data_IF_445535507397
#
_entry.id   IF_445535507397
#
_cell.length_a   1.000
_cell.length_b   1.000
_cell.length_c   1.000
_cell.angle_alpha   90.00
_cell.angle_beta   90.00
_cell.angle_gamma   90.00
#
_symmetry.space_group_name_H-M   'P 1'
#
loop_
_entity.id
_entity.type
_entity.pdbx_description
1 polymer ?
#
# COMPACT_ATOMS: atom_id res chain seq x y z
N UNK A 1 -22.38 33.29 -56.82
CA UNK A 1 -21.42 34.40 -55.75
C UNK A 1 -20.92 33.36 -54.87
N UNK A 2 -19.22 33.07 -54.95
CA UNK A 2 -18.66 32.48 -53.98
C UNK A 2 -19.56 31.89 -52.62
N UNK A 3 -19.53 30.94 -52.23
CA UNK A 3 -19.69 30.98 -50.80
C UNK A 3 -18.51 31.40 -49.90
N UNK A 4 -19.10 32.25 -48.83
CA UNK A 4 -17.43 32.55 -48.03
C UNK A 4 -16.93 33.68 -48.59
N UNK A 5 -17.52 34.24 -49.49
CA UNK A 5 -16.45 35.15 -50.34
C UNK A 5 -17.76 36.55 -50.73
N UNK A 6 -16.78 36.95 -52.28
CA UNK A 6 -17.55 37.70 -52.57
C UNK A 6 -16.60 37.57 -54.32
N UNK A 7 -17.44 38.76 -55.12
CA UNK A 7 -16.75 39.58 -56.30
C UNK A 7 -17.03 41.26 -56.27
N UNK A 8 -16.21 41.75 -57.42
CA UNK A 8 -16.28 42.92 -57.62
C UNK A 8 -16.12 43.19 -58.90
N UNK A 9 -16.56 43.92 -59.80
CA UNK A 9 -17.09 43.74 -61.36
C UNK A 9 -16.75 45.33 -61.39
N UNK A 10 -15.54 45.48 -62.58
CA UNK A 10 -16.02 47.12 -62.69
C UNK A 10 -17.23 47.81 -63.66
N UNK A 11 -17.91 47.16 -64.21
CA UNK A 11 -18.71 47.04 -65.34
C UNK A 11 -20.05 46.18 -65.02
N UNK A 12 -20.04 45.33 -64.11
CA UNK A 12 -21.37 44.90 -63.89
C UNK A 12 -20.86 43.36 -65.11
N UNK A 13 -22.12 43.01 -65.45
CA UNK A 13 -21.71 41.64 -66.43
C UNK A 13 -21.79 41.99 -67.98
N UNK A 14 -21.28 43.61 -68.29
CA UNK A 14 -21.35 43.82 -69.60
C UNK A 14 -19.98 43.05 -70.46
N UNK A 15 -20.19 42.96 -71.71
CA UNK A 15 -18.91 42.56 -72.53
C UNK A 15 -17.23 42.96 -71.97
N UNK A 16 -16.24 42.36 -72.14
CA UNK A 16 -15.47 42.75 -71.58
C UNK A 16 -14.91 43.61 -69.70
N UNK A 17 -16.24 43.30 -69.66
CA UNK A 17 -16.01 43.64 -68.00
C UNK A 17 -15.10 42.89 -66.80
N UNK A 18 -14.75 43.29 -66.11
CA UNK A 18 -13.53 42.26 -65.16
C UNK A 18 -13.58 42.38 -64.03
N UNK A 19 -13.92 41.28 -63.63
CA UNK A 19 -14.61 40.38 -61.98
C UNK A 19 -13.61 40.26 -60.95
N UNK A 20 -13.36 40.83 -60.27
CA UNK A 20 -12.10 40.06 -59.38
C UNK A 20 -12.91 39.64 -57.93
N UNK A 21 -12.50 38.43 -57.52
CA UNK A 21 -12.77 37.74 -56.42
C UNK A 21 -12.25 37.66 -54.93
N UNK A 22 -12.61 37.92 -53.98
CA UNK A 22 -11.78 38.23 -52.73
C UNK A 22 -12.74 36.92 -51.74
N UNK A 23 -12.34 36.53 -50.91
CA UNK A 23 -12.12 35.41 -49.58
C UNK A 23 -12.60 36.32 -48.44
N UNK A 24 -13.82 35.99 -47.68
CA UNK A 24 -13.82 36.11 -45.96
C UNK A 24 -12.53 36.03 -45.55
N UNK A 25 -12.18 36.55 -44.27
CA UNK A 25 -10.94 35.98 -43.63
C UNK A 25 -11.07 34.79 -43.01
N UNK A 26 -9.89 33.84 -43.25
CA UNK A 26 -9.69 33.06 -42.94
C UNK A 26 -9.80 31.40 -44.06
N UNK A 27 -10.40 32.60 -45.04
CA UNK A 27 -10.55 31.31 -46.41
C UNK A 27 -10.13 31.87 -47.89
N UNK A 28 -9.03 30.62 -48.20
CA UNK A 28 -7.94 31.18 -48.83
C UNK A 28 -8.43 30.60 -50.47
N UNK A 29 -8.71 31.60 -51.48
CA UNK A 29 -9.27 31.33 -53.01
C UNK A 29 -8.63 30.53 -53.85
N UNK A 30 -9.64 29.47 -54.47
CA UNK A 30 -9.24 28.59 -55.09
C UNK A 30 -9.71 28.39 -56.55
N UNK A 31 -8.64 28.74 -57.44
CA UNK A 31 -9.36 29.17 -58.92
C UNK A 31 -8.85 30.64 -59.37
N UNK A 32 -9.50 31.20 -60.62
CA UNK A 32 -8.36 32.19 -61.11
C UNK A 32 -9.37 33.45 -60.39
N UNK A 33 -8.38 34.56 -59.41
CA UNK A 33 -8.92 35.43 -58.76
C UNK A 33 -9.78 36.34 -60.01
N UNK A 34 -9.11 36.73 -60.92
CA UNK A 34 -10.16 37.50 -61.92
C UNK A 34 -10.40 36.93 -63.44
N UNK A 35 -11.90 36.99 -63.89
CA UNK A 35 -12.48 36.49 -65.03
C UNK A 35 -12.70 38.42 -65.82
N UNK A 36 -12.91 37.79 -66.93
CA UNK A 36 -13.52 39.03 -68.01
C UNK A 36 -14.68 38.37 -69.41
N UNK A 37 -16.02 39.07 -68.85
CA UNK A 37 -17.03 38.58 -69.91
C UNK A 37 -16.72 38.14 -71.10
N UNK A 38 -16.92 37.57 -71.86
CA UNK A 38 -16.49 37.33 -73.18
C UNK A 38 -17.89 37.52 -74.22
N UNK A 39 -17.26 37.67 -75.26
CA UNK A 39 -18.59 38.03 -76.86
C UNK A 39 -19.66 36.71 -76.69
N UNK A 40 -19.15 35.29 -76.30
CA UNK A 40 -20.47 34.24 -76.37
C UNK A 40 -21.06 34.68 -74.96
N UNK A 41 -21.17 35.41 -74.57
CA UNK A 41 -21.81 35.68 -73.22
C UNK A 41 -21.51 34.46 -72.13
N UNK A 42 -20.28 34.04 -71.99
CA UNK A 42 -19.67 33.09 -70.77
C UNK A 42 -18.06 33.98 -70.06
N UNK A 43 -18.14 33.38 -68.92
CA UNK A 43 -16.68 34.15 -68.13
C UNK A 43 -15.16 33.36 -68.86
N UNK A 44 -14.06 34.40 -68.90
CA UNK A 44 -13.11 33.68 -69.40
C UNK A 44 -12.63 32.56 -68.59
N UNK A 45 -12.71 32.13 -67.71
CA UNK A 45 -11.84 31.58 -66.33
C UNK A 45 -13.49 30.29 -65.34
N UNK A 46 -12.49 29.22 -64.71
CA UNK A 46 -13.51 28.75 -64.14
C UNK A 46 -13.49 29.84 -62.43
N UNK A 47 -15.09 29.91 -62.56
CA UNK A 47 -15.28 30.18 -60.84
C UNK A 47 -14.46 29.62 -59.84
N UNK A 48 -14.14 30.92 -59.15
CA UNK A 48 -13.29 30.76 -58.39
C UNK A 48 -14.29 30.26 -56.61
N UNK A 49 -13.75 29.54 -55.82
CA UNK A 49 -14.08 29.38 -54.95
C UNK A 49 -13.44 29.25 -53.43
N UNK A 50 -13.74 30.07 -52.34
CA UNK A 50 -13.34 29.89 -50.84
C UNK A 50 -13.12 28.97 -49.87
N UNK A 51 -12.40 28.26 -49.73
CA UNK A 51 -12.06 26.99 -49.00
C UNK A 51 -10.99 27.51 -47.68
N UNK A 52 -11.57 27.34 -46.78
CA UNK A 52 -10.74 27.04 -45.40
C UNK A 52 -9.46 25.58 -45.82
N UNK A 53 -8.75 26.12 -45.66
CA UNK A 53 -6.87 25.38 -45.17
C UNK A 53 -6.39 25.34 -44.00
N UNK A 54 -6.25 26.68 -43.07
CA UNK A 54 -6.20 26.89 -41.79
C UNK A 54 -6.49 26.14 -40.96
N UNK A 55 -5.51 25.48 -40.27
CA UNK A 55 -5.57 24.35 -39.38
C UNK A 55 -5.59 25.01 -37.98
N UNK A 56 -7.32 24.62 -36.84
CA UNK A 56 -7.12 25.45 -35.94
C UNK A 56 -6.50 25.45 -34.65
N UNK A 57 -5.91 26.55 -34.24
CA UNK A 57 -5.09 26.50 -33.50
C UNK A 57 -5.57 26.52 -31.99
N UNK A 58 -4.57 25.21 -30.94
CA UNK A 58 -5.35 24.51 -29.83
C UNK A 58 -4.03 25.51 -28.65
N UNK A 59 -4.57 25.92 -27.35
CA UNK A 59 -3.57 26.33 -26.33
C UNK A 59 -3.82 25.30 -25.72
N UNK A 60 -2.03 25.05 -25.61
CA UNK A 60 -1.43 23.58 -24.36
C UNK A 60 -1.99 24.46 -23.02
N UNK A 61 -2.38 23.32 -22.10
CA UNK A 61 -2.41 23.23 -20.29
C UNK A 61 -0.63 23.66 -20.30
N UNK A 62 -0.28 24.31 -19.13
CA UNK A 62 1.11 23.79 -18.82
C UNK A 62 1.19 23.57 -17.63
N UNK A 63 0.29 22.21 -17.03
CA UNK A 63 0.93 21.54 -16.34
C UNK A 63 2.15 20.74 -16.47
N UNK A 64 3.19 20.37 -15.27
CA UNK A 64 4.21 19.71 -15.95
C UNK A 64 4.80 18.87 -13.97
N UNK A 65 4.37 18.78 -13.43
CA UNK A 65 4.61 17.75 -12.42
C UNK A 65 3.91 18.05 -11.30
N UNK A 66 3.11 16.69 -10.81
CA UNK A 66 2.39 16.83 -9.57
C UNK A 66 2.88 15.33 -8.67
N UNK A 67 3.03 15.75 -7.18
CA UNK A 67 3.90 14.74 -6.03
C UNK A 67 2.25 14.10 -5.54
N UNK A 68 2.32 12.78 -5.85
CA UNK A 68 1.63 12.34 -4.63
C UNK A 68 1.30 12.35 -3.32
N UNK A 69 0.23 12.31 -2.59
CA UNK A 69 -0.13 12.77 -0.97
C UNK A 69 0.47 12.06 -0.45
N UNK A 70 0.56 11.69 0.65
CA UNK A 70 0.74 11.09 1.94
C UNK A 70 0.00 9.84 1.71
N UNK A 71 1.04 8.47 2.04
CA UNK A 71 -0.35 7.46 1.92
C UNK A 71 -0.50 7.17 0.75
N UNK A 72 -0.15 8.07 -0.72
CA UNK A 72 -1.21 7.55 -1.72
C UNK A 72 0.13 7.84 -3.01
N UNK A 73 -0.48 6.97 -3.89
CA UNK A 73 0.45 6.15 -5.36
C UNK A 73 -0.03 7.31 -6.28
N UNK A 74 -1.16 7.61 -6.26
CA UNK A 74 -1.96 8.68 -7.17
C UNK A 74 -2.45 10.12 -6.80
N UNK A 75 -2.22 10.89 -7.60
CA UNK A 75 -2.30 11.89 -7.68
C UNK A 75 -4.03 12.37 -8.03
N UNK A 76 -5.01 13.71 -7.59
CA UNK A 76 -6.17 14.10 -8.74
C UNK A 76 -5.73 15.01 -8.92
N UNK A 77 -5.09 15.08 -10.77
CA UNK A 77 -4.88 16.44 -11.76
C UNK A 77 -6.37 16.97 -12.65
N UNK A 78 -6.17 18.10 -12.42
CA UNK A 78 -7.18 19.12 -13.17
C UNK A 78 -6.03 20.03 -13.96
N UNK A 79 -6.74 20.40 -14.70
CA UNK A 79 -6.19 21.54 -16.12
C UNK A 79 -7.42 21.79 -16.94
N UNK A 80 -7.20 22.98 -17.22
CA UNK A 80 -8.92 24.05 -18.04
C UNK A 80 -8.89 23.43 -19.39
N UNK A 81 -10.37 22.40 -20.13
CA UNK A 81 -10.41 21.75 -20.97
C UNK A 81 -9.74 22.85 -22.14
N UNK A 82 -9.06 22.80 -23.20
CA UNK A 82 -8.36 23.48 -24.06
C UNK A 82 -9.53 24.08 -25.20
N UNK A 83 -9.70 25.32 -25.45
CA UNK A 83 -10.69 25.94 -26.71
C UNK A 83 -9.82 25.71 -27.78
N UNK A 84 -10.25 25.09 -28.64
CA UNK A 84 -9.89 25.05 -30.40
C UNK A 84 -10.17 27.11 -31.07
N UNK A 85 -9.39 27.74 -31.67
CA UNK A 85 -9.70 28.72 -32.09
C UNK A 85 -9.20 28.73 -33.75
N UNK A 86 -10.04 28.95 -34.40
CA UNK A 86 -10.09 29.40 -35.81
C UNK A 86 -10.24 30.54 -36.60
N UNK A 87 -9.54 30.74 -37.70
CA UNK A 87 -9.88 32.08 -38.41
C UNK A 87 -11.39 32.23 -38.94
N UNK A 88 -11.72 31.30 -39.93
CA UNK A 88 -12.48 31.08 -40.81
C UNK A 88 -13.99 30.52 -40.05
N UNK A 89 -13.53 29.54 -38.46
CA UNK A 89 -14.99 29.37 -37.98
C UNK A 89 -15.29 29.73 -36.45
N UNK A 90 -13.98 30.62 -35.86
CA UNK A 90 -14.16 31.41 -34.55
C UNK A 90 -13.73 30.08 -33.74
N UNK A 91 -14.95 30.15 -32.84
CA UNK A 91 -14.30 29.03 -31.56
C UNK A 91 -14.53 27.49 -31.37
N UNK A 92 -14.33 26.58 -31.27
CA UNK A 92 -14.14 25.15 -31.88
C UNK A 92 -14.22 24.35 -30.01
N UNK A 93 -15.46 23.99 -29.79
CA UNK A 93 -15.60 23.77 -28.49
C UNK A 93 -16.08 22.20 -28.40
N UNK A 94 -15.87 21.67 -29.67
CA UNK A 94 -15.83 20.41 -29.81
C UNK A 94 -14.13 19.92 -30.13
N UNK A 95 -14.00 19.15 -28.62
CA UNK A 95 -12.22 18.75 -28.46
C UNK A 95 -12.49 17.02 -28.21
N UNK A 96 -11.46 16.23 -28.63
CA UNK A 96 -11.35 15.30 -28.32
C UNK A 96 -10.73 15.17 -28.08
N UNK A 97 -10.29 14.13 -26.79
CA UNK A 97 -9.78 13.83 -25.57
C UNK A 97 -9.22 12.60 -26.22
N UNK A 98 -7.75 12.36 -26.21
CA UNK A 98 -6.72 11.27 -25.78
C UNK A 98 -6.04 11.07 -24.61
N UNK A 99 -6.46 9.94 -23.99
CA UNK A 99 -5.88 10.06 -22.31
C UNK A 99 -6.53 9.92 -21.53
N UNK A 100 -6.49 9.94 -20.32
CA UNK A 100 -7.13 10.06 -18.88
C UNK A 100 -7.93 12.04 -19.09
N UNK A 101 -8.72 11.78 -18.22
CA UNK A 101 -9.69 13.22 -18.01
C UNK A 101 -9.34 14.23 -17.21
N UNK A 102 -9.28 15.67 -17.02
CA UNK A 102 -9.38 16.33 -15.97
C UNK A 102 -9.65 16.00 -14.68
N UNK A 103 -9.05 16.17 -13.84
CA UNK A 103 -9.93 15.72 -12.56
C UNK A 103 -10.09 14.28 -11.84
N UNK A 104 -9.41 13.46 -12.64
CA UNK A 104 -8.89 12.20 -12.46
C UNK A 104 -7.87 11.58 -11.75
N UNK A 105 -7.59 10.51 -11.12
CA UNK A 105 -6.63 10.17 -10.76
C UNK A 105 -5.32 9.29 -11.07
N UNK A 106 -4.18 10.29 -11.05
CA UNK A 106 -3.43 9.75 -12.36
C UNK A 106 -2.25 9.42 -11.17
N UNK A 107 -2.00 7.63 -11.96
CA UNK A 107 -0.90 6.99 -10.91
C UNK A 107 0.56 7.27 -11.28
N UNK A 108 1.50 7.06 -10.36
CA UNK A 108 3.29 7.48 -10.69
C UNK A 108 3.48 6.55 -12.14
N UNK A 109 4.33 8.02 -13.05
CA UNK A 109 4.63 7.62 -13.98
C UNK A 109 4.46 8.95 -15.34
N UNK A 110 4.48 8.59 -16.61
CA UNK A 110 4.18 9.79 -17.15
C UNK A 110 2.81 9.68 -18.18
N UNK A 111 2.07 10.52 -18.15
CA UNK A 111 0.68 10.35 -18.66
C UNK A 111 0.62 11.31 -19.82
N UNK A 112 0.79 10.84 -21.37
CA UNK A 112 0.55 11.45 -22.77
C UNK A 112 -1.03 12.19 -22.86
N UNK A 113 -1.13 13.17 -22.51
CA UNK A 113 -2.49 13.54 -23.18
C UNK A 113 -2.55 14.76 -24.22
N UNK A 114 -3.99 14.06 -25.17
CA UNK A 114 -3.72 15.06 -26.30
C UNK A 114 -5.43 15.39 -26.80
N UNK A 115 -5.11 16.33 -26.74
CA UNK A 115 -6.42 17.32 -27.89
C UNK A 115 -6.30 17.37 -28.98
N UNK A 116 -7.52 16.99 -30.04
CA UNK A 116 -7.99 17.17 -31.59
C UNK A 116 -8.87 18.13 -31.07
N UNK A 117 -8.60 18.98 -31.66
CA UNK A 117 -10.30 19.81 -32.72
C UNK A 117 -9.94 19.71 -33.87
N UNK A 118 -10.66 19.24 -34.89
CA UNK A 118 -11.62 19.95 -36.26
C UNK A 118 -12.10 21.06 -36.74
N UNK A 119 -11.85 21.82 -37.93
CA UNK A 119 -13.21 22.58 -38.14
C UNK A 119 -14.03 22.45 -38.95
N UNK A 120 -14.69 22.98 -38.96
CA UNK A 120 -15.47 22.39 -40.32
C UNK A 120 -15.17 22.21 -42.02
N UNK A 121 -14.14 22.21 -42.30
CA UNK A 121 -13.42 22.19 -43.50
C UNK A 121 -12.50 20.78 -42.52
N UNK A 122 -12.74 20.38 -41.70
CA UNK A 122 -11.92 18.70 -41.62
C UNK A 122 -10.29 19.35 -41.36
N UNK A 123 -10.19 20.52 -41.19
CA UNK A 123 -8.43 20.31 -40.58
C UNK A 123 -8.74 20.49 -39.48
N UNK A 124 -7.21 19.95 -39.37
CA UNK A 124 -7.04 19.28 -37.58
C UNK A 124 -6.03 20.23 -37.08
N UNK A 125 -6.20 20.54 -35.74
CA UNK A 125 -5.76 20.74 -34.83
C UNK A 125 -5.06 20.29 -33.58
N UNK A 126 -3.94 20.13 -33.39
CA UNK A 126 -3.54 18.89 -31.97
C UNK A 126 -2.35 19.95 -30.98
N UNK A 127 -3.09 19.65 -29.46
CA UNK A 127 -2.11 20.20 -28.56
C UNK A 127 -1.78 18.49 -27.76
N UNK A 128 -0.54 18.34 -27.53
CA UNK A 128 0.11 17.52 -26.73
C UNK A 128 0.80 17.67 -25.39
N UNK A 129 0.78 17.29 -24.27
CA UNK A 129 0.86 18.00 -23.14
C UNK A 129 0.88 16.25 -22.21
N UNK A 130 2.33 16.23 -21.44
CA UNK A 130 2.46 15.18 -20.69
C UNK A 130 2.90 16.00 -19.16
N UNK A 131 1.61 15.11 -18.14
CA UNK A 131 1.77 14.94 -16.65
C UNK A 131 2.39 13.90 -16.17
N UNK A 132 3.45 14.52 -15.58
CA UNK A 132 4.38 13.91 -14.72
C UNK A 132 3.21 13.70 -13.08
N UNK A 133 3.21 12.37 -12.73
CA UNK A 133 3.52 12.18 -11.46
C UNK A 133 4.42 11.42 -10.87
N UNK A 134 5.24 11.82 -9.55
CA UNK A 134 5.87 11.17 -8.94
C UNK A 134 5.47 10.91 -7.49
N UNK A 135 6.02 9.63 -7.06
CA UNK A 135 5.48 9.68 -5.62
C UNK A 135 7.14 9.34 -5.26
N UNK A 136 7.32 9.72 -3.79
CA UNK A 136 8.42 10.09 -3.99
C UNK A 136 8.14 8.90 -2.19
N UNK A 137 9.62 8.56 -2.40
CA UNK A 137 10.10 7.15 -1.38
C UNK A 137 11.12 7.39 -0.76
N UNK A 138 11.40 6.48 0.67
CA UNK A 138 11.97 6.43 1.30
C UNK A 138 12.96 5.18 0.47
N UNK A 139 14.00 5.05 1.39
CA UNK A 139 14.81 3.08 1.48
C UNK A 139 13.63 2.58 2.28
N UNK A 140 14.18 1.29 0.91
CA UNK A 140 13.49 -0.10 1.49
C UNK A 140 13.22 -0.45 3.10
N UNK A 141 12.77 -0.47 3.61
CA UNK A 141 12.93 -1.09 5.10
C UNK A 141 12.84 -2.64 4.66
N UNK A 142 13.68 -3.32 5.78
CA UNK A 142 13.81 -5.13 5.61
C UNK A 142 12.88 -5.42 6.92
N UNK A 143 12.12 -6.80 7.57
CA UNK A 143 11.75 -7.10 8.71
C UNK A 143 13.26 -7.58 9.56
N UNK A 144 12.96 -6.91 10.78
CA UNK A 144 13.80 -7.54 11.85
C UNK A 144 14.07 -8.91 11.62
N UNK A 145 15.02 -9.75 12.27
CA UNK A 145 15.55 -10.64 12.19
C UNK A 145 14.34 -11.09 13.78
N UNK A 146 14.14 -12.01 13.37
CA UNK A 146 13.11 -13.01 15.03
C UNK A 146 11.72 -12.25 14.83
N UNK A 147 11.92 -11.07 13.66
CA UNK A 147 10.17 -10.00 13.96
C UNK A 147 9.81 -10.12 12.54
N UNK A 148 8.48 -9.25 12.43
CA UNK A 148 7.59 -8.84 11.64
C UNK A 148 7.43 -7.63 10.99
N UNK A 149 7.08 -7.49 10.18
CA UNK A 149 7.22 -6.12 9.59
C UNK A 149 5.77 -6.03 8.54
N UNK A 150 4.74 -4.93 9.09
CA UNK A 150 3.66 -4.54 8.12
C UNK A 150 3.54 -2.84 7.62
N UNK A 151 3.42 -3.06 5.88
CA UNK A 151 3.62 -1.60 6.13
C UNK A 151 2.27 -1.39 5.33
N UNK A 152 2.08 -0.11 5.52
CA UNK A 152 0.64 0.94 4.73
C UNK A 152 1.30 0.90 3.05
N UNK A 153 0.18 1.42 2.21
CA UNK A 153 0.34 1.64 0.69
C UNK A 153 1.74 0.52 0.08
N UNK A 154 2.53 1.05 -0.38
CA UNK A 154 3.33 0.22 -1.02
C UNK A 154 4.64 0.29 -0.30
N UNK A 155 4.65 0.26 1.19
CA UNK A 155 5.45 -0.01 1.68
C UNK A 155 6.61 1.23 2.21
N UNK A 156 7.48 1.97 1.06
CA UNK A 156 8.34 3.07 0.88
C UNK A 156 7.74 4.38 0.79
N UNK A 157 6.66 4.68 0.27
CA UNK A 157 6.00 5.65 -0.46
C UNK A 157 5.93 6.91 0.97
N UNK A 158 5.92 8.04 0.71
CA UNK A 158 6.07 9.48 1.81
C UNK A 158 4.63 9.38 2.03
N UNK A 159 4.54 8.82 3.85
CA UNK A 159 3.58 8.77 4.48
C UNK A 159 3.17 7.50 4.34
N UNK A 160 3.73 6.61 3.86
CA UNK A 160 3.76 4.66 4.12
C UNK A 160 4.45 4.89 5.63
N UNK A 161 3.31 4.13 6.33
CA UNK A 161 3.53 3.42 8.38
C UNK A 161 4.06 1.89 7.89
N UNK A 162 5.27 1.28 8.41
CA UNK A 162 5.37 0.61 9.04
C UNK A 162 5.28 0.13 9.84
N UNK A 163 4.56 -0.79 10.79
CA UNK A 163 4.68 -1.66 12.25
C UNK A 163 5.46 -2.66 12.19
N UNK A 164 6.31 -2.44 13.44
CA UNK A 164 7.01 -3.82 13.31
C UNK A 164 6.71 -4.32 14.80
N UNK A 165 6.99 -6.23 15.14
CA UNK A 165 6.80 -6.91 16.11
C UNK A 165 7.47 -8.02 15.79
N UNK A 166 7.77 -8.54 17.07
CA UNK A 166 9.02 -9.75 17.48
C UNK A 166 8.37 -10.96 17.22
N UNK A 167 8.78 -12.03 17.13
CA UNK A 167 8.28 -13.41 17.19
C UNK A 167 8.25 -13.65 18.93
N UNK A 168 7.23 -14.65 18.86
CA UNK A 168 7.21 -15.20 20.45
C UNK A 168 8.88 -14.99 21.08
N UNK A 169 9.42 -14.55 22.08
CA UNK A 169 10.20 -14.81 23.09
C UNK A 169 11.31 -13.35 22.70
N UNK A 170 11.16 -12.88 21.21
CA UNK A 170 11.86 -11.54 21.34
C UNK A 170 11.24 -10.51 21.83
N UNK A 171 11.88 -9.08 22.31
CA UNK A 171 11.32 -7.75 22.96
C UNK A 171 11.77 -7.21 21.73
N UNK A 172 10.81 -5.63 21.37
CA UNK A 172 11.15 -4.97 20.56
C UNK A 172 12.21 -3.99 21.07
N UNK A 173 13.14 -3.79 20.40
CA UNK A 173 14.30 -2.45 20.42
C UNK A 173 13.84 -1.27 19.88
N UNK A 174 13.53 -0.31 20.03
CA UNK A 174 13.78 0.94 19.05
C UNK A 174 12.09 0.70 18.73
N UNK A 175 11.72 1.79 17.80
CA UNK A 175 10.47 1.86 16.91
C UNK A 175 9.78 0.83 17.02
N UNK A 176 8.41 1.15 17.66
CA UNK A 176 7.30 -0.15 16.85
C UNK A 176 6.59 0.11 15.95
N UNK A 177 6.92 2.01 15.20
CA UNK A 177 6.44 2.07 13.40
C UNK A 177 7.39 3.17 13.46
N UNK A 178 7.69 3.05 12.48
CA UNK A 178 8.00 4.15 11.61
C UNK A 178 7.19 4.48 10.44
N UNK A 179 7.35 5.50 9.99
CA UNK A 179 6.90 6.68 8.71
C UNK A 179 7.51 7.18 8.10
N UNK A 180 7.35 7.21 6.66
CA UNK A 180 8.15 7.92 5.58
C UNK A 180 8.15 9.32 5.68
N UNK A 181 9.33 10.19 5.77
CA UNK A 181 9.01 11.40 5.74
C UNK A 181 9.01 12.13 4.50
N UNK A 182 8.93 13.44 4.88
CA UNK A 182 9.35 14.49 3.48
C UNK A 182 10.46 15.06 3.12
N UNK A 183 11.25 14.61 4.03
CA UNK A 183 12.60 14.93 3.57
C UNK A 183 13.61 13.17 3.16
N UNK A 184 12.64 11.93 2.74
CA UNK A 184 12.87 10.50 2.54
C UNK A 184 13.60 9.92 3.29
N UNK A 185 13.30 10.55 4.85
CA UNK A 185 14.05 9.03 5.87
C UNK A 185 12.94 9.04 6.43
N UNK A 186 13.17 7.90 7.14
CA UNK A 186 12.47 7.35 8.02
C UNK A 186 12.71 7.84 9.48
N UNK A 187 10.87 7.93 10.19
CA UNK A 187 11.12 8.36 11.55
C UNK A 187 11.68 7.27 12.84
N UNK A 188 11.99 8.15 13.67
CA UNK A 188 12.10 7.16 15.15
C UNK A 188 13.82 6.33 15.03
N UNK A 189 13.76 5.38 15.66
CA UNK A 189 15.06 4.13 15.52
C UNK A 189 14.99 3.07 14.49
N UNK A 190 15.90 2.18 14.12
CA UNK A 190 15.87 1.25 13.64
C UNK A 190 15.15 -0.27 14.45
N UNK A 191 14.17 -0.84 14.59
CA UNK A 191 13.80 -2.35 15.11
C UNK A 191 14.46 -3.03 14.78
N UNK A 192 15.02 -3.70 16.19
CA UNK A 192 15.29 -4.86 16.23
C UNK A 192 14.54 -5.69 17.00
N UNK A 193 14.71 -6.79 16.98
CA UNK A 193 13.83 -7.98 18.11
C UNK A 193 14.95 -8.29 18.55
N UNK A 194 15.40 -8.44 20.27
CA UNK A 194 16.25 -9.01 21.17
C UNK A 194 15.70 -10.18 21.72
N UNK A 195 15.86 -11.41 21.88
CA UNK A 195 15.42 -12.34 22.91
C UNK A 195 15.50 -11.62 24.42
N UNK A 196 14.01 -12.27 24.94
CA UNK A 196 13.72 -11.42 26.08
C UNK A 196 14.40 -12.60 27.31
N UNK A 197 15.01 -11.46 28.05
CA UNK A 197 15.56 -11.38 29.22
C UNK A 197 14.86 -11.62 30.44
N UNK A 198 14.03 -13.07 30.63
CA UNK A 198 12.98 -13.03 31.46
C UNK A 198 13.79 -13.32 32.83
N UNK A 199 13.94 -12.49 33.79
CA UNK A 199 13.81 -12.17 35.24
C UNK A 199 13.89 -12.81 36.28
N UNK A 200 13.86 -14.06 36.36
CA UNK A 200 13.95 -15.11 37.65
C UNK A 200 14.28 -14.25 39.36
N UNK A 201 15.06 -13.52 39.13
CA UNK A 201 15.47 -12.68 40.55
C UNK A 201 14.30 -11.95 41.19
N UNK A 202 13.27 -11.87 40.83
CA UNK A 202 11.92 -10.79 41.24
C UNK A 202 11.27 -11.65 42.75
N UNK A 203 10.67 -10.19 43.35
CA UNK A 203 10.20 -11.23 44.98
C UNK A 203 9.52 -11.99 44.55
N UNK A 204 8.39 -11.65 43.64
CA UNK A 204 6.54 -11.92 43.60
C UNK A 204 6.57 -12.49 42.50
N UNK A 205 5.67 -13.86 42.74
CA UNK A 205 4.79 -14.47 41.37
C UNK A 205 3.83 -13.49 40.57
N UNK A 206 3.71 -12.79 41.36
CA UNK A 206 2.91 -11.74 39.82
C UNK A 206 4.20 -10.72 39.20
N UNK A 207 4.88 -10.42 39.42
CA UNK A 207 6.10 -9.74 39.21
C UNK A 207 7.25 -10.59 38.15
N UNK A 208 6.68 -12.10 38.54
CA UNK A 208 7.33 -13.03 37.62
C UNK A 208 6.56 -12.95 36.25
N UNK A 209 5.04 -12.81 36.35
CA UNK A 209 3.95 -13.47 35.45
C UNK A 209 3.99 -12.15 34.56
N UNK A 210 4.58 -10.86 35.08
CA UNK A 210 4.25 -9.89 34.31
C UNK A 210 4.99 -9.47 33.04
N UNK A 211 6.15 -9.84 33.21
CA UNK A 211 6.85 -10.02 32.33
C UNK A 211 6.42 -10.61 31.32
N UNK A 212 5.67 -11.36 31.14
CA UNK A 212 5.08 -12.44 30.21
C UNK A 212 3.64 -11.81 29.53
N UNK A 213 3.34 -10.72 30.55
CA UNK A 213 1.75 -10.31 30.33
C UNK A 213 1.35 -9.51 28.68
N UNK A 214 0.64 -10.00 28.01
CA UNK A 214 0.56 -9.66 26.57
C UNK A 214 1.76 -9.78 25.36
N UNK A 215 3.12 -10.52 25.94
CA UNK A 215 4.09 -10.92 25.19
C UNK A 215 3.73 -12.59 25.09
N UNK A 216 3.69 -13.39 26.03
CA UNK A 216 3.94 -14.92 25.82
C UNK A 216 2.59 -15.37 26.75
N UNK A 217 2.26 -16.93 26.16
CA UNK A 217 1.70 -17.53 27.00
C UNK A 217 2.53 -18.71 27.91
N UNK A 218 1.77 -19.21 28.66
CA UNK A 218 2.59 -20.07 29.50
C UNK A 218 2.01 -20.92 29.73
N UNK A 219 3.31 -22.76 29.31
CA UNK A 219 2.39 -23.88 29.86
C UNK A 219 3.68 -24.05 31.23
N UNK A 220 2.66 -24.02 32.32
CA UNK A 220 3.61 -24.70 33.94
C UNK A 220 3.26 -26.77 33.62
N UNK A 221 4.28 -27.15 33.74
CA UNK A 221 4.55 -28.09 33.84
C UNK A 221 4.55 -28.16 35.21
N UNK A 222 4.17 -28.93 36.07
CA UNK A 222 4.10 -29.34 37.28
C UNK A 222 4.37 -31.12 38.22
N UNK A 223 5.52 -31.20 38.58
CA UNK A 223 5.29 -32.82 38.82
C UNK A 223 5.64 -32.74 40.70
N UNK A 224 5.43 -33.79 41.36
CA UNK A 224 6.32 -34.15 42.80
C UNK A 224 7.74 -34.63 42.67
N UNK A 225 8.16 -35.26 41.61
CA UNK A 225 9.55 -35.61 41.41
C UNK A 225 10.12 -35.34 39.99
N UNK A 226 11.10 -35.82 39.37
CA UNK A 226 11.73 -35.92 38.21
C UNK A 226 11.95 -37.03 37.60
N UNK A 227 11.62 -38.52 38.30
CA UNK A 227 11.54 -39.92 38.16
C UNK A 227 9.82 -39.74 37.56
N UNK A 228 9.10 -38.66 37.75
CA UNK A 228 7.57 -39.07 37.09
C UNK A 228 7.85 -39.03 35.38
N UNK A 229 7.05 -40.48 35.37
CA UNK A 229 7.21 -41.10 34.10
C UNK A 229 5.99 -39.59 32.62
N UNK A 230 5.28 -39.25 33.57
CA UNK A 230 4.56 -38.59 32.97
C UNK A 230 4.84 -36.88 32.98
N UNK A 231 5.79 -36.56 33.42
CA UNK A 231 6.65 -35.18 33.17
C UNK A 231 7.72 -35.59 32.44
N UNK A 232 8.19 -36.86 32.06
CA UNK A 232 9.80 -36.94 31.45
C UNK A 232 8.97 -37.32 29.94
N UNK A 233 7.88 -37.91 29.68
CA UNK A 233 7.15 -37.94 28.32
C UNK A 233 6.74 -36.53 27.70
N UNK A 234 6.38 -35.81 28.91
CA UNK A 234 5.19 -34.98 28.20
C UNK A 234 6.55 -33.88 27.88
N UNK A 235 7.89 -33.93 28.53
CA UNK A 235 8.79 -32.55 28.10
C UNK A 235 9.69 -33.51 26.97
N UNK A 236 9.44 -34.62 26.89
CA UNK A 236 10.22 -35.49 25.30
C UNK A 236 8.69 -34.57 24.08
N UNK A 237 7.95 -34.55 24.48
CA UNK A 237 7.51 -34.35 23.02
C UNK A 237 7.19 -32.66 23.07
N UNK A 238 7.49 -32.10 24.00
CA UNK A 238 7.17 -30.53 23.75
C UNK A 238 8.23 -30.36 23.16
N UNK A 239 9.39 -31.06 23.78
CA UNK A 239 10.93 -30.66 23.20
C UNK A 239 11.08 -31.02 21.20
N UNK A 240 10.21 -31.67 21.30
CA UNK A 240 9.84 -32.27 19.78
C UNK A 240 9.86 -31.19 18.99
N UNK A 241 8.54 -30.46 19.41
CA UNK A 241 7.46 -29.39 18.93
C UNK A 241 8.14 -27.86 18.83
N UNK A 242 9.32 -27.72 19.18
CA UNK A 242 9.92 -26.75 19.65
C UNK A 242 9.26 -25.43 18.79
N UNK A 243 9.16 -25.79 17.02
CA UNK A 243 9.06 -24.54 16.48
C UNK A 243 7.62 -24.73 16.72
N UNK A 244 6.56 -25.31 16.82
CA UNK A 244 5.14 -25.25 17.31
C UNK A 244 4.94 -24.26 18.38
N UNK A 245 5.75 -24.27 19.20
CA UNK A 245 5.68 -23.71 20.88
C UNK A 245 6.22 -22.18 20.41
N UNK A 246 7.18 -21.84 19.93
CA UNK A 246 7.47 -20.42 19.34
C UNK A 246 6.52 -19.80 18.46
N UNK A 247 5.75 -20.56 17.19
CA UNK A 247 5.07 -19.97 16.39
C UNK A 247 3.68 -19.38 17.51
N UNK A 248 3.12 -20.05 18.53
CA UNK A 248 2.43 -19.98 19.52
C UNK A 248 2.50 -19.45 20.49
N UNK A 249 4.36 -18.27 20.78
CA UNK A 249 4.34 -17.83 21.54
C UNK A 249 4.45 -18.32 22.87
N UNK A 250 4.84 -19.46 23.24
CA UNK A 250 4.47 -20.41 24.38
C UNK A 250 6.45 -20.60 25.61
N UNK A 251 5.97 -20.33 26.36
CA UNK A 251 7.16 -20.46 26.92
C UNK A 251 6.77 -21.65 28.22
N UNK A 252 7.20 -22.49 28.66
CA UNK A 252 7.43 -24.10 29.34
C UNK A 252 8.01 -23.32 30.15
N UNK A 253 7.76 -23.38 31.84
CA UNK A 253 7.81 -23.60 33.01
C UNK A 253 7.76 -24.71 33.54
N UNK A 254 8.75 -25.20 34.50
CA UNK A 254 8.84 -26.17 34.93
C UNK A 254 8.97 -26.13 36.75
N UNK A 255 7.77 -26.75 37.65
CA UNK A 255 7.97 -26.96 38.88
C UNK A 255 8.06 -28.42 39.28
N UNK A 256 9.42 -28.35 39.34
CA UNK A 256 9.71 -29.98 40.07
C UNK A 256 10.41 -30.27 41.60
N UNK A 257 8.95 -31.41 42.26
CA UNK A 257 9.41 -31.53 43.71
C UNK A 257 8.59 -30.72 44.65
N UNK A 258 8.74 -30.85 45.87
CA UNK A 258 7.50 -29.87 46.84
C UNK A 258 8.92 -29.65 47.79
N UNK A 259 8.60 -28.38 48.20
CA UNK A 259 8.99 -27.24 49.45
C UNK A 259 9.38 -28.26 50.28
N UNK A 260 10.88 -27.56 50.82
CA UNK A 260 11.83 -26.95 50.49
C UNK A 260 12.91 -27.45 49.13
N UNK A 261 12.32 -28.35 48.74
CA UNK A 261 13.49 -28.77 47.73
C UNK A 261 12.78 -28.40 46.44
N UNK A 262 11.34 -27.96 46.02
CA UNK A 262 11.07 -27.36 44.97
C UNK A 262 11.96 -26.93 44.36
N UNK A 263 11.98 -27.61 42.91
CA UNK A 263 12.67 -26.41 42.00
C UNK A 263 11.60 -25.61 40.75
N UNK A 264 12.07 -24.34 40.82
CA UNK A 264 11.14 -23.89 39.57
C UNK A 264 12.39 -23.53 38.42
N UNK A 265 12.01 -23.52 37.46
CA UNK A 265 13.32 -23.33 36.20
C UNK A 265 12.41 -22.96 34.64
N UNK A 266 12.92 -22.16 34.08
CA UNK A 266 12.44 -21.10 32.93
C UNK A 266 13.81 -21.27 31.50
N UNK A 267 13.63 -22.42 30.86
CA UNK A 267 14.71 -22.70 30.18
C UNK A 267 16.08 -23.16 30.84
N UNK A 268 17.06 -22.54 30.47
CA UNK A 268 18.56 -22.68 31.59
C UNK A 268 18.17 -21.91 33.41
N UNK A 269 16.94 -20.58 33.18
CA UNK A 269 17.07 -20.16 34.51
C UNK A 269 16.59 -20.90 35.49
N UNK A 270 16.96 -20.80 36.69
CA UNK A 270 16.68 -21.46 38.11
C UNK A 270 16.18 -20.05 38.61
N UNK A 271 15.02 -20.27 38.91
CA UNK A 271 13.99 -19.80 39.94
C UNK A 271 14.50 -19.99 41.44
N UNK A 272 14.23 -19.16 42.52
CA UNK A 272 14.27 -19.33 44.32
C UNK A 272 13.18 -20.27 44.57
N UNK A 273 13.61 -20.93 45.29
CA UNK A 273 12.57 -21.49 45.80
C UNK A 273 11.23 -21.38 46.55
N UNK A 274 11.48 -20.06 47.17
CA UNK A 274 10.35 -19.16 47.65
C UNK A 274 9.10 -18.70 46.07
N UNK A 275 10.21 -18.60 45.51
CA UNK A 275 8.95 -17.79 44.20
C UNK A 275 8.54 -18.88 42.98
N UNK A 276 9.16 -19.84 43.21
CA UNK A 276 8.65 -21.46 42.53
C UNK A 276 7.13 -21.56 43.70
N UNK A 277 7.32 -21.44 45.20
CA UNK A 277 6.07 -21.85 45.79
C UNK A 277 4.94 -20.83 45.49
N UNK A 278 5.20 -19.75 45.42
CA UNK A 278 4.46 -18.67 45.61
C UNK A 278 3.77 -18.71 44.11
N UNK A 279 4.80 -18.88 43.08
CA UNK A 279 3.74 -19.39 41.46
C UNK A 279 2.77 -20.41 41.90
N UNK A 280 3.33 -21.80 42.17
CA UNK A 280 2.56 -22.58 42.51
C UNK A 280 1.16 -22.24 43.21
N UNK A 281 1.39 -21.58 44.15
CA UNK A 281 -0.17 -21.40 45.29
C UNK A 281 -0.89 -20.37 44.42
N UNK A 282 -0.27 -19.25 43.91
CA UNK A 282 -0.99 -18.47 43.07
C UNK A 282 -1.72 -19.01 42.13
N UNK A 283 -1.26 -20.12 40.98
CA UNK A 283 -1.66 -20.68 40.41
C UNK A 283 -2.38 -22.18 40.56
N UNK A 284 -2.78 -22.10 42.02
CA UNK A 284 -3.75 -23.55 42.64
C UNK A 284 -2.87 -24.26 41.81
N UNK A 285 -1.61 -24.43 41.64
CA UNK A 285 -1.56 -26.35 41.28
C UNK A 285 -1.17 -27.14 42.46
N UNK A 286 -1.31 -28.18 42.02
CA UNK A 286 -1.69 -29.89 43.12
C UNK A 286 0.38 -30.03 43.34
N UNK A 287 0.35 -30.11 44.49
CA UNK A 287 1.59 -30.25 44.76
C UNK A 287 1.76 -32.03 44.66
N UNK A 288 1.36 -32.68 44.72
CA UNK A 288 1.37 -34.30 44.90
C UNK A 288 1.00 -35.14 43.38
N UNK A 289 0.81 -34.83 42.70
CA UNK A 289 0.06 -34.95 41.12
C UNK A 289 0.85 -34.59 40.24
N UNK A 290 0.61 -35.03 39.17
CA UNK A 290 1.49 -33.98 37.60
C UNK A 290 0.44 -33.51 37.39
N UNK A 291 0.63 -32.26 37.16
CA UNK A 291 -0.68 -31.35 36.45
C UNK A 291 0.08 -30.54 35.45
N UNK A 292 -0.58 -30.15 34.22
CA UNK A 292 0.12 -29.06 33.57
C UNK A 292 -1.20 -27.72 33.77
N UNK A 293 -0.61 -26.41 33.82
CA UNK A 293 -1.52 -25.10 33.30
C UNK A 293 -1.41 -24.37 31.90
N UNK A 294 -2.18 -24.21 31.06
CA UNK A 294 -1.75 -23.22 30.29
C UNK A 294 -2.65 -22.20 30.62
N UNK A 295 -1.56 -20.71 30.48
CA UNK A 295 -1.75 -19.21 30.88
C UNK A 295 -2.08 -18.38 29.57
N UNK A 296 -2.82 -18.42 29.13
CA UNK A 296 -2.50 -16.94 28.16
C UNK A 296 -1.79 -15.58 28.54
N UNK A 297 -1.91 -14.93 27.19
CA UNK A 297 -1.05 -13.47 27.24
C UNK A 297 -1.73 -12.75 28.62
N UNK A 298 -2.99 -12.73 28.76
CA UNK A 298 -3.14 -11.87 29.61
C UNK A 298 -3.18 -12.34 31.04
N UNK A 299 -2.67 -13.36 31.33
CA UNK A 299 -2.64 -14.16 32.86
C UNK A 299 -3.36 -14.87 32.81
N UNK A 300 -4.68 -15.46 32.47
CA UNK A 300 -5.72 -16.46 32.46
C UNK A 300 -5.32 -17.57 32.21
N UNK A 301 -5.71 -18.51 33.39
CA UNK A 301 -5.90 -19.90 33.36
C UNK A 301 -7.14 -20.26 32.73
N UNK A 302 -6.67 -20.87 31.39
CA UNK A 302 -7.21 -21.84 30.07
C UNK A 302 -7.54 -23.29 30.28
N UNK A 303 -6.66 -23.91 30.66
CA UNK A 303 -6.69 -25.02 30.80
C UNK A 303 -5.87 -26.07 31.75
N UNK A 304 -6.46 -26.81 31.66
CA UNK A 304 -5.42 -27.97 32.95
C UNK A 304 -5.02 -29.33 32.76
N UNK A 305 -4.32 -30.00 32.63
CA UNK A 305 -4.20 -31.04 32.31
C UNK A 305 -3.49 -32.14 33.13
N UNK A 306 -3.76 -33.00 33.49
CA UNK A 306 -3.95 -34.12 34.76
C UNK A 306 -3.61 -35.26 34.28
N UNK A 307 -3.27 -35.41 32.79
CA UNK A 307 -2.65 -36.44 31.91
C UNK A 307 -1.81 -35.81 30.74
N UNK A 308 -0.96 -37.10 29.96
CA UNK A 308 -0.09 -36.14 28.87
C UNK A 308 -1.40 -35.75 27.70
N UNK A 309 -0.71 -34.38 27.35
CA UNK A 309 -1.61 -33.72 26.12
C UNK A 309 -0.27 -33.39 24.62
N UNK A 310 -1.18 -33.83 23.59
CA UNK A 310 -0.07 -33.95 22.21
C UNK A 310 -0.20 -33.02 22.26
N UNK A 311 1.39 -32.24 21.66
CA UNK A 311 1.57 -30.97 20.76
C UNK A 311 0.30 -30.98 20.01
N UNK A 312 0.00 -31.63 19.02
CA UNK A 312 -1.03 -31.14 18.53
C UNK A 312 -2.65 -31.14 19.00
N UNK A 313 -2.99 -31.62 20.07
CA UNK A 313 -4.14 -30.89 20.82
C UNK A 313 -4.05 -29.93 21.50
N UNK A 314 -2.91 -29.53 22.00
CA UNK A 314 -2.24 -28.24 22.51
C UNK A 314 -2.79 -27.39 21.77
N UNK A 315 -2.21 -27.71 20.54
CA UNK A 315 -2.19 -26.25 19.48
C UNK A 315 -3.15 -26.16 18.97
N UNK A 316 -4.31 -26.84 18.46
CA UNK A 316 -5.14 -26.66 18.43
C UNK A 316 -6.18 -25.99 19.63
N UNK A 317 -6.07 -26.65 20.71
CA UNK A 317 -6.46 -25.40 21.65
C UNK A 317 -6.18 -24.02 21.17
N UNK A 318 -4.74 -23.67 21.84
CA UNK A 318 -4.46 -22.50 21.40
C UNK A 318 -5.24 -21.48 19.93
N UNK A 319 -5.03 -22.50 18.87
CA UNK A 319 -5.39 -21.76 17.74
C UNK A 319 -6.75 -21.07 17.81
N UNK A 320 -7.74 -21.82 18.59
CA UNK A 320 -8.78 -21.20 19.06
C UNK A 320 -8.66 -19.80 19.61
N UNK A 321 -7.72 -18.82 20.36
CA UNK A 321 -7.88 -17.93 21.07
C UNK A 321 -8.17 -17.08 20.32
N UNK A 322 -8.64 -16.17 20.59
CA UNK A 322 -9.16 -14.60 19.79
C UNK A 322 -7.76 -13.48 19.48
N UNK A 323 -6.86 -13.62 20.22
CA UNK A 323 -5.49 -12.77 19.97
C UNK A 323 -4.80 -13.64 19.36
N UNK A 324 -4.72 -15.14 19.04
CA UNK A 324 -4.10 -16.17 18.51
C UNK A 324 -4.47 -16.14 16.93
N UNK A 325 -5.69 -15.65 16.78
CA UNK A 325 -6.28 -15.61 15.15
C UNK A 325 -5.53 -14.50 14.43
N UNK A 326 -5.72 -13.44 15.15
CA UNK A 326 -5.00 -12.16 14.40
C UNK A 326 -3.43 -12.51 14.03
N UNK A 327 -2.79 -13.07 15.34
CA UNK A 327 -1.18 -13.75 15.32
C UNK A 327 -0.95 -14.50 14.25
N UNK A 328 -2.21 -15.14 13.32
CA UNK A 328 -2.08 -16.60 12.36
C UNK A 328 -2.11 -15.76 10.98
N UNK A 329 -2.89 -14.66 10.66
CA UNK A 329 -3.04 -14.10 9.97
C UNK A 329 -1.72 -13.06 9.52
N UNK A 330 -1.23 -12.48 10.79
CA UNK A 330 0.29 -11.46 10.35
C UNK A 330 1.69 -12.91 9.91
N UNK A 331 1.55 -14.12 10.19
CA UNK A 331 2.36 -14.70 10.10
C UNK A 331 1.84 -15.91 8.68
N UNK A 332 0.96 -15.77 8.06
CA UNK A 332 0.19 -16.26 6.93
C UNK A 332 0.23 -15.15 5.98
N UNK A 333 0.28 -14.24 6.16
CA UNK A 333 0.71 -12.93 5.13
C UNK A 333 2.29 -12.88 5.51
N UNK A 334 3.43 -13.60 5.31
CA UNK A 334 4.82 -13.68 5.60
C UNK A 334 5.29 -15.08 5.64
N UNK A 335 4.56 -16.17 5.36
CA UNK A 335 4.95 -17.35 4.62
C UNK A 335 5.82 -18.23 5.78
N UNK A 336 5.44 -18.02 7.05
CA UNK A 336 6.12 -19.04 8.34
C UNK A 336 4.83 -19.77 8.00
N UNK A 337 6.16 -21.21 8.34
CA UNK A 337 5.48 -22.68 8.45
C UNK A 337 6.02 -23.18 9.07
N UNK A 338 6.45 -24.32 10.36
CA UNK A 338 6.73 -25.11 10.74
C UNK A 338 7.10 -26.10 9.40
N UNK A 339 8.18 -25.91 9.02
CA UNK A 339 8.09 -27.98 7.75
C UNK A 339 8.55 -28.59 9.11
N UNK A 340 7.63 -29.53 8.86
CA UNK A 340 7.76 -30.63 9.54
C UNK A 340 8.36 -31.81 9.59
#
# INVERSE_FOLDING_TARGET
MPANGGFKCVDGAYFNSRCEYYCSPGYTLKGERTVTCMDNKAWSGRPASCVDIEPPRIKCPSVKERIAEPNKLTVRVSWETPEGRDTADGILTDVILKGLPPGSHFPEGDHKIQYTVYDRAENKGTCKFRVKVRVRRCGKLNAPENGYMKCSSDGDNYGATCEFSCIGGYELQGSPARVCQSNLAWSGTEPTCTAMNVNVGVRTAAALLDQFYEKRRLLIVSTPTARNLLYRLQLGMLQQAQCGLDLRHITVVELVGVFPTLIGRIGTKIMPPHLALQLRLLLRIPLYSFSMVLVDKHGMDKERYVSLVTPVALFNLIDTFPLRKEEMVLQAEMGQTCNT
#
